data_IF_825656706315
#
_entry.id   IF_825656706315
#
_cell.length_a   1.000
_cell.length_b   1.000
_cell.length_c   1.000
_cell.angle_alpha   90.00
_cell.angle_beta   90.00
_cell.angle_gamma   90.00
#
_symmetry.space_group_name_H-M   'P 1'
#
loop_
_entity.id
_entity.type
_entity.pdbx_description
1 polymer ?
#
# COMPACT_ATOMS: atom_id res chain seq x y z
N UNK A 1 33.13 16.61 7.08
CA UNK A 1 32.61 15.24 6.55
C UNK A 1 32.72 14.06 7.55
N UNK A 2 31.39 13.49 7.60
CA UNK A 2 31.30 12.19 8.62
C UNK A 2 30.65 11.44 7.87
N UNK A 3 30.61 9.94 7.24
CA UNK A 3 30.62 8.98 6.63
C UNK A 3 29.64 8.25 7.37
N UNK A 4 28.65 8.49 7.91
CA UNK A 4 27.78 7.30 8.18
C UNK A 4 26.86 6.82 7.17
N UNK A 5 27.82 5.56 6.52
CA UNK A 5 27.22 4.59 6.15
C UNK A 5 26.59 3.66 7.16
N UNK A 6 25.12 4.01 7.25
CA UNK A 6 23.69 2.94 8.03
C UNK A 6 24.75 1.41 7.52
N UNK A 7 24.72 0.70 8.92
CA UNK A 7 25.03 -0.93 8.38
C UNK A 7 24.07 -1.65 7.77
N UNK A 8 24.21 -1.88 6.34
CA UNK A 8 23.71 -3.07 5.54
C UNK A 8 22.90 -4.36 6.73
N UNK A 9 21.47 -3.78 6.72
CA UNK A 9 20.59 -5.01 7.07
C UNK A 9 21.89 -6.44 6.23
N UNK A 10 21.87 -7.29 6.95
CA UNK A 10 22.25 -8.64 6.52
C UNK A 10 21.01 -9.21 5.84
N UNK A 11 20.64 -9.46 4.70
CA UNK A 11 19.55 -10.15 4.07
C UNK A 11 19.44 -11.41 4.69
N UNK A 12 18.66 -11.57 5.57
CA UNK A 12 17.91 -12.29 6.61
C UNK A 12 17.43 -13.43 5.79
N UNK A 13 17.81 -15.09 5.34
CA UNK A 13 16.92 -15.72 4.86
C UNK A 13 15.95 -16.32 5.28
N UNK A 14 14.45 -15.79 5.25
CA UNK A 14 13.40 -16.06 5.97
C UNK A 14 12.99 -17.74 5.18
N UNK A 15 12.48 -18.65 6.46
CA UNK A 15 12.44 -19.84 5.95
C UNK A 15 10.98 -20.27 4.63
N UNK A 16 10.67 -20.63 3.81
CA UNK A 16 9.67 -20.66 3.46
C UNK A 16 8.60 -21.46 4.58
N UNK A 17 7.33 -20.86 4.01
CA UNK A 17 6.39 -20.79 5.17
C UNK A 17 5.89 -22.81 4.82
N UNK A 18 5.25 -22.70 5.70
CA UNK A 18 4.95 -24.25 5.87
C UNK A 18 3.87 -24.96 4.95
N UNK A 19 4.08 -25.96 4.43
CA UNK A 19 2.78 -26.45 3.56
C UNK A 19 1.93 -26.14 4.20
N UNK A 20 1.26 -26.03 5.13
CA UNK A 20 -0.57 -25.84 5.78
C UNK A 20 -0.37 -24.23 6.35
N UNK A 21 0.57 -23.36 5.41
CA UNK A 21 0.38 -22.41 5.89
C UNK A 21 -0.84 -21.14 5.32
N UNK A 22 -2.11 -20.75 6.01
CA UNK A 22 -3.14 -20.16 6.12
C UNK A 22 -3.09 -18.84 6.30
N UNK A 23 -3.39 -18.07 5.98
CA UNK A 23 -3.99 -16.83 6.13
C UNK A 23 -4.97 -16.06 6.73
N UNK A 24 -5.36 -15.96 7.35
CA UNK A 24 -6.52 -15.26 8.02
C UNK A 24 -7.05 -14.55 7.25
N UNK A 25 -8.20 -14.69 6.88
CA UNK A 25 -9.05 -13.64 6.09
C UNK A 25 -10.37 -13.14 6.66
N UNK A 26 -10.49 -11.46 5.77
CA UNK A 26 -11.69 -10.35 6.73
C UNK A 26 -12.38 -10.51 4.98
N UNK A 27 -14.00 -9.98 5.55
CA UNK A 27 -14.58 -9.44 4.25
C UNK A 27 -14.36 -7.79 4.41
N UNK A 28 -14.05 -7.05 3.06
CA UNK A 28 -14.57 -5.77 2.53
C UNK A 28 -15.80 -5.92 2.32
N UNK A 29 -16.84 -5.79 3.00
CA UNK A 29 -18.70 -5.47 2.46
C UNK A 29 -18.83 -4.87 0.94
N UNK A 30 -20.06 -5.04 0.26
CA UNK A 30 -20.57 -4.59 -0.70
C UNK A 30 -21.04 -3.60 -0.32
N UNK A 31 -20.96 -2.11 -0.92
CA UNK A 31 -21.19 -0.72 -0.73
C UNK A 31 -19.90 0.06 0.23
N UNK A 32 -19.14 -0.58 0.93
CA UNK A 32 -18.29 -0.03 1.74
C UNK A 32 -17.28 0.87 1.23
N UNK A 33 -17.20 1.80 1.12
CA UNK A 33 -16.27 2.85 0.33
C UNK A 33 -14.70 2.25 0.71
N UNK A 34 -14.07 2.43 0.15
CA UNK A 34 -12.77 2.62 -0.41
C UNK A 34 -11.93 3.93 -0.46
N UNK A 35 -11.49 4.47 0.11
CA UNK A 35 -11.14 5.67 0.00
C UNK A 35 -9.32 5.71 -0.98
N UNK A 36 -9.09 6.47 -1.89
CA UNK A 36 -8.10 6.16 -3.14
C UNK A 36 -7.31 7.61 -3.67
N UNK A 37 -6.35 7.92 -2.70
CA UNK A 37 -5.51 8.94 -3.67
C UNK A 37 -4.29 8.36 -4.41
N UNK A 38 -4.22 9.18 -5.26
CA UNK A 38 -3.80 8.64 -6.86
C UNK A 38 -3.63 9.48 -7.42
N UNK A 39 -2.08 9.45 -8.25
CA UNK A 39 -2.08 10.14 -9.33
C UNK A 39 -2.79 10.42 -10.33
N UNK A 40 -2.72 11.75 -10.77
CA UNK A 40 -3.67 11.91 -11.99
C UNK A 40 -3.85 11.04 -13.70
N UNK A 41 -3.07 10.55 -13.50
CA UNK A 41 -2.94 9.94 -15.18
C UNK A 41 -3.30 8.49 -14.95
N UNK A 42 -3.96 8.50 -13.82
CA UNK A 42 -4.99 6.82 -13.13
C UNK A 42 -6.10 6.90 -13.22
N UNK A 43 -6.92 6.54 -13.98
CA UNK A 43 -8.39 6.52 -13.54
C UNK A 43 -8.72 6.60 -12.08
N UNK A 44 -9.89 6.87 -11.67
CA UNK A 44 -10.39 6.62 -10.44
C UNK A 44 -10.41 5.00 -10.06
N UNK A 45 -10.68 4.11 -11.19
CA UNK A 45 -10.44 2.66 -10.70
C UNK A 45 -9.35 2.00 -11.37
N UNK A 46 -8.33 2.80 -12.35
CA UNK A 46 -7.19 2.29 -12.72
C UNK A 46 -6.62 1.37 -11.63
N UNK A 47 -6.06 0.19 -11.91
CA UNK A 47 -5.14 -0.76 -11.59
C UNK A 47 -4.00 -0.05 -12.30
N UNK A 48 -2.58 -0.26 -11.39
CA UNK A 48 -1.58 -0.11 -11.72
C UNK A 48 -0.91 -1.18 -12.01
N UNK A 49 -0.37 -1.34 -13.55
CA UNK A 49 0.22 -2.53 -14.11
C UNK A 49 1.47 -3.20 -13.69
N UNK A 50 1.87 -2.71 -12.40
CA UNK A 50 3.36 -2.84 -12.17
C UNK A 50 4.19 -1.56 -12.42
N UNK A 51 4.05 -0.58 -12.10
CA UNK A 51 5.29 0.56 -12.34
C UNK A 51 4.85 0.97 -10.61
N UNK A 52 6.11 1.35 -10.61
CA UNK A 52 6.60 1.83 -9.10
C UNK A 52 6.97 0.88 -8.29
N UNK A 53 7.55 1.11 -6.96
CA UNK A 53 8.05 0.59 -5.94
C UNK A 53 7.14 0.45 -4.82
N UNK A 54 6.06 -0.08 -4.43
CA UNK A 54 5.41 -0.08 -3.21
C UNK A 54 5.29 -1.19 -2.18
N UNK A 55 4.55 -0.75 -1.22
CA UNK A 55 4.65 -2.08 -0.23
C UNK A 55 4.58 -3.60 -0.64
N UNK A 56 3.37 -3.70 -1.20
CA UNK A 56 2.90 -5.24 -2.14
C UNK A 56 2.98 -5.03 -3.27
N UNK A 57 3.65 -3.95 -3.66
CA UNK A 57 3.53 -4.29 -5.93
C UNK A 57 5.29 -3.71 -6.08
N UNK A 58 5.78 -3.83 -7.06
CA UNK A 58 5.24 -4.87 -8.20
C UNK A 58 5.09 -6.06 -7.57
N UNK A 59 3.85 -7.06 -7.88
CA UNK A 59 4.02 -8.62 -7.45
C UNK A 59 3.95 -9.46 -8.65
N UNK A 60 4.62 -10.65 -8.67
CA UNK A 60 4.43 -11.44 -10.00
C UNK A 60 3.69 -12.87 -9.83
N UNK A 61 2.83 -13.16 -10.44
CA UNK A 61 2.09 -14.42 -11.24
C UNK A 61 3.01 -15.60 -10.80
N UNK A 62 2.99 -16.64 -10.79
CA UNK A 62 3.77 -17.98 -11.21
C UNK A 62 4.26 -17.91 -12.71
N UNK A 63 3.79 -17.16 -13.68
CA UNK A 63 3.83 -16.73 -15.01
C UNK A 63 5.14 -16.31 -14.65
N UNK A 64 5.19 -15.12 -14.32
CA UNK A 64 6.24 -13.43 -14.27
C UNK A 64 5.17 -13.09 -14.81
N UNK A 65 3.87 -12.74 -14.74
CA UNK A 65 3.44 -11.18 -14.79
C UNK A 65 2.91 -10.56 -13.99
N UNK A 66 3.00 -9.15 -14.57
CA UNK A 66 2.83 -8.41 -13.16
C UNK A 66 1.22 -8.78 -12.74
N UNK A 67 1.16 -8.79 -11.20
CA UNK A 67 -0.66 -8.39 -11.34
C UNK A 67 -0.37 -6.58 -10.66
N UNK A 68 -1.68 -6.82 -11.49
CA UNK A 68 -2.07 -5.34 -11.46
C UNK A 68 -2.73 -4.86 -10.33
N UNK A 69 -2.32 -3.55 -9.06
CA UNK A 69 -2.77 -3.19 -7.79
C UNK A 69 -3.36 -2.22 -7.87
N UNK A 70 -4.08 -1.96 -6.95
CA UNK A 70 -4.73 -0.30 -6.43
C UNK A 70 -4.78 -0.68 -4.93
N UNK A 71 -4.48 0.67 -4.87
CA UNK A 71 -4.35 0.64 -2.99
C UNK A 71 -5.17 2.05 -2.61
N UNK A 72 -5.93 1.88 -1.51
CA UNK A 72 -7.14 2.44 -0.63
C UNK A 72 -7.09 2.27 0.70
N UNK A 73 -7.56 2.93 1.47
CA UNK A 73 -7.66 2.88 2.32
C UNK A 73 -9.00 3.09 3.08
N UNK A 74 -9.68 2.74 4.41
CA UNK A 74 -10.84 2.85 4.68
C UNK A 74 -11.63 3.90 5.05
N UNK A 75 -10.28 5.05 5.53
CA UNK A 75 -10.55 6.48 5.58
C UNK A 75 -9.71 7.29 4.53
N UNK A 76 -10.01 8.42 4.16
CA UNK A 76 -9.26 9.39 3.71
C UNK A 76 -8.06 9.50 3.85
N UNK A 77 -7.52 9.70 5.48
CA UNK A 77 -7.06 9.73 6.36
C UNK A 77 -6.05 8.20 6.46
N UNK A 78 -6.03 7.34 6.13
CA UNK A 78 -5.68 6.32 6.06
C UNK A 78 -4.89 6.35 4.71
N UNK A 79 -5.57 6.68 3.44
CA UNK A 79 -5.54 6.72 2.04
C UNK A 79 -4.18 7.86 2.00
N UNK A 80 -3.88 8.99 2.92
CA UNK A 80 -3.18 10.05 2.91
C UNK A 80 -1.95 9.90 3.25
N UNK A 81 -2.40 8.70 4.82
CA UNK A 81 -0.58 8.04 5.23
C UNK A 81 0.06 7.46 4.48
N UNK A 82 -0.75 6.11 4.02
CA UNK A 82 0.18 5.79 3.06
C UNK A 82 0.31 6.06 1.41
N UNK A 83 -0.29 7.40 1.31
CA UNK A 83 -0.10 7.84 0.32
C UNK A 83 1.53 9.06 -0.19
N UNK A 84 1.32 10.04 0.84
CA UNK A 84 2.14 10.96 1.02
C UNK A 84 2.77 10.97 2.38
N UNK A 85 2.32 10.76 3.25
CA UNK A 85 3.04 10.26 4.36
C UNK A 85 4.23 9.65 5.05
N UNK A 86 4.20 8.42 3.81
CA UNK A 86 4.21 7.30 4.21
C UNK A 86 5.86 6.78 4.40
N UNK A 87 7.17 7.93 3.67
CA UNK A 87 8.44 8.80 4.26
C UNK A 87 8.50 8.68 5.38
N UNK A 88 7.78 9.32 6.23
CA UNK A 88 8.19 10.32 7.20
C UNK A 88 8.81 9.44 8.16
N UNK A 89 9.35 10.01 9.16
CA UNK A 89 10.64 9.19 9.78
C UNK A 89 10.12 9.37 10.92
N UNK A 90 10.45 8.21 12.34
CA UNK A 90 9.73 7.88 13.02
C UNK A 90 10.77 8.20 14.33
N UNK A 91 10.52 9.02 15.64
CA UNK A 91 9.29 10.05 15.37
C UNK A 91 9.01 11.42 14.41
N UNK A 92 7.48 11.48 13.80
CA UNK A 92 7.55 12.51 13.00
C UNK A 92 6.42 13.41 13.15
N UNK A 93 6.91 13.77 14.43
CA UNK A 93 5.87 14.70 14.87
C UNK A 93 6.44 16.27 14.53
N UNK A 94 5.80 17.19 13.87
CA UNK A 94 6.45 18.21 13.74
C UNK A 94 7.13 18.16 11.78
N UNK A 95 7.14 17.06 11.40
CA UNK A 95 7.59 16.91 10.23
C UNK A 95 7.06 17.91 9.18
N UNK A 96 7.74 18.77 8.34
CA UNK A 96 7.01 19.61 7.59
C UNK A 96 6.75 18.63 6.38
N UNK A 97 5.45 19.12 5.83
CA UNK A 97 5.29 18.47 4.29
C UNK A 97 4.89 19.45 3.46
N UNK A 98 5.63 19.62 1.94
CA UNK A 98 4.94 20.31 1.43
C UNK A 98 3.23 20.20 0.42
N UNK A 99 2.87 21.16 0.74
CA UNK A 99 1.18 20.76 0.28
C UNK A 99 1.30 21.31 -1.08
N UNK A 100 1.93 21.28 -2.03
CA UNK A 100 2.11 21.47 -3.04
C UNK A 100 2.05 20.26 -3.44
N UNK A 101 2.63 18.82 -2.88
CA UNK A 101 2.80 17.66 -3.09
C UNK A 101 1.18 17.13 -3.67
N UNK A 102 0.16 17.81 -2.64
CA UNK A 102 -0.85 17.07 -2.50
C UNK A 102 -1.93 17.96 -3.69
N UNK A 103 -1.38 18.95 -3.88
CA UNK A 103 -1.78 19.36 -5.34
C UNK A 103 -1.77 18.38 -7.01
N UNK A 104 -0.56 17.37 -6.57
CA UNK A 104 -0.46 16.55 -7.61
C UNK A 104 -1.24 15.51 -7.44
N UNK A 105 -2.41 15.37 -6.66
CA UNK A 105 -2.85 14.43 -6.45
C UNK A 105 -4.34 14.14 -6.37
N UNK A 106 -4.96 13.01 -6.89
CA UNK A 106 -6.42 13.02 -7.01
C UNK A 106 -7.23 12.46 -5.62
N UNK A 107 -8.72 12.11 -5.41
CA UNK A 107 -9.12 11.78 -4.31
C UNK A 107 -10.50 11.08 -5.16
N UNK A 108 -10.72 9.66 -4.96
CA UNK A 108 -11.39 9.22 -5.62
C UNK A 108 -11.93 8.19 -4.78
N UNK A 109 -13.40 8.17 -4.67
CA UNK A 109 -13.71 6.63 -3.70
C UNK A 109 -14.28 5.38 -4.21
N UNK A 110 -13.75 4.37 -4.04
CA UNK A 110 -14.14 3.22 -4.92
C UNK A 110 -15.21 2.50 -3.98
N UNK A 111 -16.46 2.42 -4.67
CA UNK A 111 -17.61 1.33 -4.16
C UNK A 111 -17.92 -0.31 -4.56
N UNK A 112 -17.37 -1.05 -3.96
CA UNK A 112 -16.86 -1.94 -4.17
C UNK A 112 -19.05 -2.65 -4.37
N UNK A 113 -18.93 -3.48 -5.39
CA UNK A 113 -20.48 -4.20 -6.05
C UNK A 113 -20.98 -5.24 -5.17
N UNK A 114 -19.51 -5.85 -5.14
CA UNK A 114 -19.91 -6.97 -3.95
C UNK A 114 -18.43 -7.16 -3.18
N UNK A 115 -18.82 -8.56 -1.95
CA UNK A 115 -17.98 -8.48 -0.94
C UNK A 115 -16.84 -8.75 -1.40
N UNK A 116 -15.57 -8.21 -1.21
CA UNK A 116 -14.20 -8.79 -1.24
C UNK A 116 -13.49 -9.42 -0.22
N UNK A 117 -13.16 -10.62 -0.50
CA UNK A 117 -12.58 -11.32 0.28
C UNK A 117 -10.79 -11.05 0.28
N UNK A 118 -10.47 -10.53 1.41
CA UNK A 118 -9.25 -10.13 1.42
C UNK A 118 -7.72 -11.17 2.68
N UNK A 119 -6.91 -11.02 2.48
CA UNK A 119 -6.02 -11.32 3.58
C UNK A 119 -5.92 -10.83 4.40
N UNK A 120 -6.08 -10.99 5.73
CA UNK A 120 -6.29 -9.92 6.87
C UNK A 120 -4.12 -10.33 7.47
N UNK A 121 -3.88 -9.04 7.26
CA UNK A 121 -2.58 -8.72 7.72
C UNK A 121 -1.98 -8.04 9.15
N UNK A 122 -3.49 -7.49 9.70
CA UNK A 122 -3.23 -6.89 10.80
C UNK A 122 -2.44 -7.63 11.93
N UNK A 123 -1.45 -7.04 12.67
CA UNK A 123 -0.95 -7.50 13.99
C UNK A 123 -1.94 -8.47 14.86
N UNK A 124 -1.69 -9.54 15.12
CA UNK A 124 -2.36 -10.03 16.27
C UNK A 124 -2.02 -9.88 17.20
N UNK A 125 -2.59 -9.02 18.50
CA UNK A 125 -2.17 -8.98 19.52
C UNK A 125 -2.32 -10.18 20.28
#
# INVERSE_FOLDING_TARGET
MVNTKLPRVKKQKLPSPPKNASASMTIWEAEKPIDRIHHPDFTAAQFNPGKGHARFSPMKDQNGAFVPTIYGGENVGVALMETLLHNLPTPCGGYPVEMSELQKLAHSQLVPTQNLALVDLNPRV
#
